data_IF_668430655484
#
_entry.id   IF_668430655484
#
_cell.length_a   1.000
_cell.length_b   1.000
_cell.length_c   1.000
_cell.angle_alpha   90.00
_cell.angle_beta   90.00
_cell.angle_gamma   90.00
#
_symmetry.space_group_name_H-M   'P 1'
#
loop_
_entity.id
_entity.type
_entity.pdbx_description
1 polymer ?
#
# COMPACT_ATOMS: atom_id res chain seq x y z
N UNK A 1 -2.32 15.20 -23.44
CA UNK A 1 -1.24 15.34 -22.81
C UNK A 1 -0.92 14.86 -21.17
N UNK A 2 -0.12 13.82 -20.99
CA UNK A 2 -0.27 13.52 -19.58
C UNK A 2 0.37 13.76 -18.75
N UNK A 3 0.21 14.79 -17.78
CA UNK A 3 0.83 15.83 -16.72
C UNK A 3 1.02 15.03 -15.75
N UNK A 4 0.72 14.00 -14.56
CA UNK A 4 1.55 13.67 -13.36
C UNK A 4 1.55 12.10 -13.49
N UNK A 5 2.09 11.74 -13.28
CA UNK A 5 2.27 9.95 -12.79
C UNK A 5 1.42 9.99 -11.35
N UNK A 6 1.41 8.77 -11.65
CA UNK A 6 0.86 7.88 -10.45
C UNK A 6 1.39 6.95 -9.89
N UNK A 7 1.26 6.47 -8.23
CA UNK A 7 2.15 5.74 -7.83
C UNK A 7 1.37 4.56 -7.29
N UNK A 8 1.98 3.54 -6.79
CA UNK A 8 1.06 2.48 -5.75
C UNK A 8 1.99 2.17 -4.67
N UNK A 9 1.67 2.71 -3.18
CA UNK A 9 2.19 2.23 -1.96
C UNK A 9 2.71 0.74 -2.32
N UNK A 10 4.05 0.47 -1.63
CA UNK A 10 4.18 -1.19 -1.43
C UNK A 10 5.07 -0.58 -0.18
N UNK A 11 5.59 -2.25 0.16
CA UNK A 11 6.33 -3.03 1.48
C UNK A 11 7.75 -2.80 0.49
N UNK A 12 8.62 -1.62 0.94
CA UNK A 12 10.23 -2.08 0.02
C UNK A 12 11.07 -3.77 0.48
N UNK A 13 11.79 -3.50 -0.94
CA UNK A 13 12.60 -4.94 -0.42
C UNK A 13 13.99 -4.79 0.34
N UNK A 14 13.32 -4.88 2.27
CA UNK A 14 14.05 -5.43 3.21
C UNK A 14 13.29 -5.98 4.37
N UNK A 15 13.61 -6.99 5.05
CA UNK A 15 13.54 -7.06 6.18
C UNK A 15 13.68 -6.78 7.67
N UNK A 16 13.80 -4.91 7.49
CA UNK A 16 14.76 -4.49 8.30
C UNK A 16 13.59 -4.11 9.37
N UNK A 17 12.02 -4.15 9.14
CA UNK A 17 11.38 -3.57 10.27
C UNK A 17 10.43 -4.60 10.61
N UNK A 18 9.37 -4.39 11.26
CA UNK A 18 8.83 -5.67 11.69
C UNK A 18 7.48 -5.70 11.04
N UNK A 19 7.58 -7.27 10.51
CA UNK A 19 6.12 -7.05 9.53
C UNK A 19 4.82 -7.31 10.78
N UNK A 20 3.82 -7.85 10.08
CA UNK A 20 2.56 -7.64 10.50
C UNK A 20 1.51 -8.49 9.61
N UNK A 21 0.67 -9.41 10.78
CA UNK A 21 -0.44 -9.97 10.01
C UNK A 21 -1.75 -9.49 10.56
N UNK A 22 -2.58 -9.28 9.64
CA UNK A 22 -4.19 -8.74 10.06
C UNK A 22 -5.07 -10.34 10.65
N UNK A 23 -5.55 -9.88 11.69
CA UNK A 23 -6.48 -11.37 11.78
C UNK A 23 -8.15 -11.09 11.58
N UNK A 24 -8.48 -9.71 11.92
CA UNK A 24 -10.03 -9.61 11.20
C UNK A 24 -10.31 -9.70 9.39
N UNK A 25 -10.15 -10.84 8.80
CA UNK A 25 -10.73 -11.15 7.83
C UNK A 25 -11.87 -11.23 7.17
N UNK A 26 -12.51 -9.78 7.19
CA UNK A 26 -13.99 -10.44 6.38
C UNK A 26 -14.14 -9.13 5.59
N UNK A 27 -13.95 -9.20 3.99
CA UNK A 27 -13.73 -8.46 2.64
C UNK A 27 -15.27 -7.98 2.52
N UNK A 28 -15.80 -6.74 3.29
CA UNK A 28 -16.61 -6.17 3.26
C UNK A 28 -17.32 -5.98 1.53
N UNK A 29 -18.22 -6.35 0.91
CA UNK A 29 -18.38 -6.07 -0.45
C UNK A 29 -17.77 -4.26 -0.39
N UNK A 30 -18.08 -4.29 -1.92
CA UNK A 30 -17.25 -2.49 -2.37
C UNK A 30 -18.28 -2.10 -2.25
N UNK A 31 -19.93 -2.45 -1.90
CA UNK A 31 -20.51 -1.24 -2.20
C UNK A 31 -21.55 -1.12 -0.47
N UNK A 32 -20.98 -2.00 0.63
CA UNK A 32 -21.72 -1.72 1.97
C UNK A 32 -20.84 -2.19 2.69
N UNK A 33 -19.54 -1.98 2.33
CA UNK A 33 -18.78 -2.17 3.44
C UNK A 33 -17.86 -1.40 4.24
N UNK A 34 -18.77 -1.57 5.63
CA UNK A 34 -18.26 -0.92 6.84
C UNK A 34 -17.19 -1.90 7.39
N UNK A 35 -15.64 -1.60 7.03
CA UNK A 35 -14.45 -2.82 7.64
C UNK A 35 -14.90 -2.43 8.87
N UNK A 36 -15.24 -3.43 9.68
CA UNK A 36 -15.19 -4.03 11.17
C UNK A 36 -13.73 -3.02 11.72
N UNK A 37 -14.30 -1.74 12.70
CA UNK A 37 -13.30 -1.34 12.85
C UNK A 37 -13.15 -1.98 14.40
N UNK A 38 -12.05 -1.98 15.37
CA UNK A 38 -10.86 -1.52 14.64
C UNK A 38 -10.10 -2.25 13.60
N UNK A 39 -8.84 -2.00 13.34
CA UNK A 39 -8.06 -3.35 12.17
C UNK A 39 -7.06 -4.02 13.20
N UNK A 40 -8.00 -5.29 13.38
CA UNK A 40 -6.85 -5.70 14.35
C UNK A 40 -5.51 -6.70 13.56
N UNK A 41 -4.57 -6.60 14.24
CA UNK A 41 -3.44 -7.13 14.04
C UNK A 41 -2.67 -7.96 14.96
N UNK A 42 -1.52 -8.80 14.61
CA UNK A 42 -0.22 -9.27 15.41
C UNK A 42 0.82 -8.81 14.04
N UNK A 43 2.10 -8.65 15.73
CA UNK A 43 3.43 -8.34 15.11
C UNK A 43 3.76 -9.69 14.40
N UNK A 44 4.40 -9.73 13.53
CA UNK A 44 5.05 -11.23 13.15
C UNK A 44 6.62 -10.90 13.93
N UNK A 45 7.39 -12.67 13.98
CA UNK A 45 8.90 -12.87 14.21
C UNK A 45 9.73 -12.30 13.48
N UNK A 46 10.58 -11.20 13.62
CA UNK A 46 11.87 -11.54 12.60
C UNK A 46 12.17 -9.99 13.23
N UNK A 47 11.43 -8.91 13.43
CA UNK A 47 12.34 -7.60 13.76
C UNK A 47 11.53 -6.92 14.97
N UNK A 48 11.92 -6.21 15.57
CA UNK A 48 11.57 -5.41 16.47
C UNK A 48 11.59 -3.62 15.87
N UNK A 49 11.89 -3.41 15.22
CA UNK A 49 12.09 -2.19 14.54
C UNK A 49 10.54 -1.60 13.87
N UNK A 50 10.21 -0.87 14.41
CA UNK A 50 8.90 -0.24 13.91
C UNK A 50 8.90 0.68 12.70
N UNK A 51 8.32 0.24 11.68
CA UNK A 51 8.59 1.46 10.66
C UNK A 51 7.22 2.57 10.24
N UNK A 52 7.68 3.79 9.87
CA UNK A 52 6.63 4.78 9.85
C UNK A 52 5.29 4.03 8.92
N UNK A 53 5.77 3.19 8.02
CA UNK A 53 4.58 2.27 7.15
C UNK A 53 5.08 0.77 7.73
N UNK A 54 3.94 0.05 7.77
CA UNK A 54 3.43 -0.99 8.38
C UNK A 54 2.94 -1.94 7.30
N UNK A 55 2.86 -3.21 7.06
CA UNK A 55 2.72 -4.07 5.91
C UNK A 55 1.55 -4.92 6.63
N UNK A 56 0.15 -5.00 7.02
CA UNK A 56 -0.05 -6.11 8.00
C UNK A 56 -1.19 -7.60 7.05
N UNK A 57 -0.72 -7.55 5.74
CA UNK A 57 -1.23 -7.86 4.40
C UNK A 57 -1.23 -7.67 3.40
N UNK A 58 -1.52 -8.38 2.23
CA UNK A 58 -1.70 -8.20 1.11
C UNK A 58 -2.88 -7.04 0.59
N UNK A 59 -2.62 -5.81 0.38
CA UNK A 59 -3.00 -5.17 -0.84
C UNK A 59 -4.58 -4.67 0.17
N UNK A 60 -4.40 -3.70 0.92
CA UNK A 60 -5.63 -2.95 1.51
C UNK A 60 -5.42 -1.80 2.65
N UNK A 61 -4.32 -2.57 3.54
CA UNK A 61 -3.83 -1.92 4.95
C UNK A 61 -2.50 -1.49 5.25
N UNK A 62 -2.18 -0.20 5.07
CA UNK A 62 -0.98 0.22 5.56
C UNK A 62 -1.70 1.11 6.71
N UNK A 63 -0.37 0.14 8.08
CA UNK A 63 -0.52 1.14 9.14
C UNK A 63 0.35 2.04 9.24
N UNK A 64 0.26 2.88 9.93
CA UNK A 64 1.26 4.23 9.84
C UNK A 64 1.17 5.15 11.49
N UNK A 65 2.47 5.56 12.07
CA UNK A 65 2.81 5.87 12.55
C UNK A 65 2.03 6.91 13.37
N UNK A 66 2.23 7.98 14.27
CA UNK A 66 1.36 9.20 14.78
C UNK A 66 2.33 10.42 14.07
N UNK A 67 3.65 10.32 14.16
CA UNK A 67 4.54 11.15 13.03
C UNK A 67 4.12 11.01 11.26
N UNK A 68 3.50 9.93 11.30
CA UNK A 68 3.11 9.95 9.44
C UNK A 68 1.81 10.93 9.34
N UNK A 69 0.80 10.46 10.42
CA UNK A 69 -0.32 11.56 10.95
C UNK A 69 -0.57 12.88 10.83
N UNK A 70 0.56 13.26 11.85
CA UNK A 70 0.52 14.45 11.69
C UNK A 70 1.14 15.33 10.86
N UNK A 71 1.83 14.46 10.25
CA UNK A 71 2.37 15.15 8.69
C UNK A 71 1.61 15.59 7.89
N UNK A 72 0.44 14.39 7.57
CA UNK A 72 -0.45 14.51 6.50
C UNK A 72 -1.29 15.55 7.08
N UNK A 73 -1.93 15.76 8.45
CA UNK A 73 -2.49 17.01 8.86
C UNK A 73 -2.31 18.44 8.46
N UNK A 74 -0.65 17.91 8.68
CA UNK A 74 0.02 19.45 8.81
C UNK A 74 0.42 19.88 7.19
N UNK A 75 0.83 19.41 6.48
CA UNK A 75 0.33 19.56 5.14
C UNK A 75 -0.83 19.35 3.84
N UNK A 76 -1.90 19.34 4.69
CA UNK A 76 -2.96 19.16 4.28
C UNK A 76 -3.44 18.14 3.41
N UNK A 77 -2.52 17.09 3.39
CA UNK A 77 -2.93 16.24 2.67
C UNK A 77 -4.67 15.61 2.46
N UNK A 78 -4.72 15.38 1.15
CA UNK A 78 -6.27 14.86 1.32
C UNK A 78 -6.73 13.30 0.84
N UNK A 79 -7.39 12.77 0.55
CA UNK A 79 -7.78 11.82 0.76
C UNK A 79 -7.67 10.22 1.21
N UNK A 80 -7.56 10.71 2.55
CA UNK A 80 -6.99 9.62 3.87
C UNK A 80 -7.60 9.95 5.28
N UNK A 81 -7.90 8.95 6.10
CA UNK A 81 -8.38 9.48 7.34
C UNK A 81 -7.75 8.38 8.47
N UNK A 82 -7.25 8.76 9.44
CA UNK A 82 -7.17 7.65 10.24
C UNK A 82 -7.80 6.82 11.13
N UNK A 83 -8.00 5.61 10.90
CA UNK A 83 -8.91 4.64 11.99
C UNK A 83 -7.98 4.37 12.96
N UNK A 84 -8.64 3.86 14.14
CA UNK A 84 -8.19 3.03 15.27
C UNK A 84 -7.56 1.71 15.01
N UNK A 85 -6.74 1.04 15.21
CA UNK A 85 -5.64 -0.30 15.26
C UNK A 85 -5.94 -1.06 16.34
N UNK A 86 -5.77 -2.13 16.70
CA UNK A 86 -5.62 -2.93 18.08
C UNK A 86 -4.66 -3.66 17.74
N UNK A 87 -3.87 -3.85 18.71
CA UNK A 87 -2.76 -4.97 18.67
C UNK A 87 -3.06 -6.41 19.21
N UNK A 88 -3.01 -7.55 18.61
CA UNK A 88 -3.23 -8.47 19.28
C UNK A 88 -1.77 -9.06 19.87
N UNK A 89 -1.30 -9.79 21.04
CA UNK A 89 -0.55 -10.76 21.93
C UNK A 89 -0.27 -11.40 20.80
N UNK A 90 0.86 -11.73 20.06
CA UNK A 90 1.84 -13.70 19.32
C UNK A 90 1.55 -14.55 20.39
N UNK A 91 0.84 -15.31 20.59
CA UNK A 91 0.73 -16.60 21.92
C UNK A 91 2.19 -16.94 21.32
N UNK A 92 3.30 -16.90 20.63
CA UNK A 92 3.80 -17.75 20.06
C UNK A 92 5.42 -17.76 20.80
N UNK A 93 5.30 -18.57 22.30
CA UNK A 93 6.59 -18.67 22.80
C UNK A 93 7.78 -19.08 22.16
N UNK A 94 8.82 -18.65 21.55
CA UNK A 94 10.03 -19.42 20.97
C UNK A 94 11.30 -17.98 21.87
N UNK A 95 12.02 -18.98 21.95
CA UNK A 95 13.52 -17.90 22.44
C UNK A 95 14.34 -18.27 21.38
N UNK A 96 15.14 -16.51 21.36
CA UNK A 96 15.68 -16.93 20.23
C UNK A 96 15.64 -15.83 18.97
N UNK A 97 14.20 -15.12 18.86
CA UNK A 97 13.99 -14.40 17.40
C UNK A 97 13.60 -12.87 18.26
N UNK A 98 14.43 -11.83 17.38
CA UNK A 98 13.51 -11.08 17.34
C UNK A 98 12.25 -10.49 17.04
N UNK A 99 11.35 -9.45 18.05
CA UNK A 99 10.25 -9.64 18.40
C UNK A 99 9.85 -8.48 18.62
N UNK A 100 9.00 -7.42 18.08
CA UNK A 100 7.76 -6.26 18.86
C UNK A 100 7.60 -6.29 20.36
N UNK A 101 7.92 -5.89 21.53
CA UNK A 101 8.19 -6.20 22.67
C UNK A 101 6.14 -5.82 23.33
N UNK A 102 5.78 -6.30 24.30
CA UNK A 102 4.56 -6.64 24.17
C UNK A 102 4.08 -6.18 25.63
N UNK A 103 3.62 -5.58 26.24
CA UNK A 103 2.09 -4.82 25.75
C UNK A 103 3.22 -3.92 24.89
N UNK A 104 2.32 -3.33 23.76
CA UNK A 104 3.05 -2.60 22.85
C UNK A 104 3.49 -1.07 23.59
N UNK A 105 4.60 -0.65 22.98
CA UNK A 105 5.20 0.82 23.79
C UNK A 105 5.85 1.93 22.63
N UNK A 106 5.48 1.22 21.58
CA UNK A 106 6.18 1.83 20.22
C UNK A 106 5.23 3.02 20.34
N UNK A 107 5.26 4.02 19.04
CA UNK A 107 4.94 5.30 18.80
C UNK A 107 2.82 4.77 18.42
N UNK A 108 2.22 5.47 18.72
CA UNK A 108 0.97 5.31 17.96
C UNK A 108 0.79 5.01 17.17
N UNK A 109 0.21 4.26 16.49
CA UNK A 109 -0.71 3.54 15.02
C UNK A 109 -1.64 3.69 14.74
N UNK A 110 -1.87 4.16 13.98
CA UNK A 110 -3.49 4.14 12.47
C UNK A 110 -3.10 2.87 11.12
N UNK A 111 -4.16 3.08 10.92
CA UNK A 111 -4.87 2.46 9.68
C UNK A 111 -5.14 3.13 8.91
N UNK A 112 -4.39 3.44 7.74
CA UNK A 112 -4.52 4.83 6.65
C UNK A 112 -5.97 3.82 5.86
N UNK A 113 -7.36 5.16 6.04
CA UNK A 113 -7.94 4.87 5.91
C UNK A 113 -8.20 5.44 4.50
N UNK A 114 -8.40 5.18 3.30
CA UNK A 114 -8.51 5.74 2.22
C UNK A 114 -9.95 6.47 2.17
N UNK A 115 -10.36 7.60 1.75
CA UNK A 115 -10.89 8.32 1.95
C UNK A 115 -12.01 8.43 0.90
N UNK A 116 -10.85 8.69 -0.56
CA UNK A 116 -11.17 9.04 -2.28
C UNK A 116 -10.95 7.82 -2.51
N UNK A 117 -12.53 7.38 -3.31
CA UNK A 117 -12.16 5.96 -4.58
C UNK A 117 -12.73 6.18 -5.71
N UNK A 118 -11.91 6.19 -7.05
CA UNK A 118 -12.42 6.71 -8.29
C UNK A 118 -12.16 5.53 -9.39
N UNK A 119 -12.65 5.22 -10.34
CA UNK A 119 -12.22 4.56 -11.39
C UNK A 119 -11.30 4.65 -12.41
N UNK A 120 -10.55 3.58 -12.70
CA UNK A 120 -9.59 4.09 -13.66
C UNK A 120 -10.16 4.58 -15.20
N UNK A 121 -9.78 5.24 -16.13
CA UNK A 121 -10.01 5.29 -17.02
C UNK A 121 -10.08 4.27 -17.77
N UNK A 122 -11.01 3.20 -18.29
CA UNK A 122 -10.76 2.07 -19.85
C UNK A 122 -10.85 2.20 -20.94
N UNK A 123 -10.29 3.72 -21.57
CA UNK A 123 -9.98 3.94 -22.85
C UNK A 123 -8.29 4.07 -22.99
N UNK A 124 -7.96 4.64 -21.78
CA UNK A 124 -6.30 5.11 -21.50
C UNK A 124 -5.53 3.54 -21.14
N UNK A 125 -6.31 3.12 -19.86
CA UNK A 125 -5.66 2.23 -19.35
C UNK A 125 -5.02 0.92 -20.19
N UNK A 126 -3.76 0.45 -20.04
CA UNK A 126 -3.65 -0.85 -20.44
C UNK A 126 -3.88 -2.08 -19.34
N UNK A 127 -5.42 -2.72 -19.44
CA UNK A 127 -5.77 -3.52 -18.37
C UNK A 127 -6.39 -4.37 -19.77
N UNK A 128 -6.07 -6.06 -19.50
CA UNK A 128 -6.97 -6.88 -19.40
C UNK A 128 -7.84 -7.23 -18.68
N UNK A 129 -9.45 -7.57 -18.96
CA UNK A 129 -10.62 -8.27 -18.15
C UNK A 129 -10.06 -9.74 -17.87
N UNK A 130 -10.31 -10.50 -16.77
CA UNK A 130 -9.96 -11.72 -16.16
C UNK A 130 -10.93 -12.24 -16.40
N UNK A 131 -11.73 -13.43 -16.43
CA UNK A 131 -12.93 -14.23 -16.32
C UNK A 131 -12.62 -15.53 -15.47
N UNK A 132 -12.87 -15.62 -13.90
CA UNK A 132 -12.14 -16.71 -13.28
C UNK A 132 -14.00 -17.47 -12.62
N UNK A 133 -13.79 -18.22 -11.63
CA UNK A 133 -14.74 -18.91 -11.45
C UNK A 133 -15.54 -18.05 -10.40
N UNK A 134 -14.60 -16.80 -9.86
CA UNK A 134 -15.58 -16.20 -8.25
C UNK A 134 -16.30 -14.53 -9.20
N UNK A 135 -15.67 -14.67 -10.59
CA UNK A 135 -16.16 -13.71 -11.24
C UNK A 135 -15.59 -12.50 -12.63
N UNK A 136 -14.90 -11.73 -12.22
CA UNK A 136 -14.16 -11.08 -13.22
C UNK A 136 -12.61 -10.04 -12.54
N UNK A 137 -11.62 -10.17 -12.72
CA UNK A 137 -11.25 -8.84 -11.91
C UNK A 137 -9.98 -8.46 -13.59
N UNK A 138 -9.57 -7.44 -13.19
CA UNK A 138 -9.10 -6.39 -14.33
C UNK A 138 -7.12 -7.16 -13.82
N UNK A 139 -6.32 -7.13 -15.09
CA UNK A 139 -4.82 -7.49 -14.64
C UNK A 139 -4.35 -6.00 -15.64
N UNK A 140 -3.62 -5.34 -14.80
CA UNK A 140 -2.90 -3.98 -15.24
C UNK A 140 -1.82 -4.76 -16.52
N UNK A 141 -1.50 -4.19 -16.99
CA UNK A 141 -0.33 -4.69 -17.83
C UNK A 141 0.65 -3.29 -18.46
N UNK A 142 1.75 -3.46 -18.59
CA UNK A 142 2.87 -2.71 -19.10
C UNK A 142 3.46 -1.35 -17.24
N UNK A 143 3.01 -1.94 -15.89
CA UNK A 143 3.38 -1.02 -14.96
C UNK A 143 4.49 -1.62 -14.58
N UNK A 144 5.28 -0.73 -13.35
CA UNK A 144 6.61 -0.88 -12.99
C UNK A 144 6.35 -2.27 -11.87
N UNK A 145 7.09 -3.03 -11.57
CA UNK A 145 7.20 -4.05 -11.32
C UNK A 145 8.17 -4.72 -10.75
N UNK A 146 8.25 -5.27 -9.28
CA UNK A 146 9.44 -5.84 -8.96
C UNK A 146 8.98 -7.56 -8.96
N UNK A 147 10.05 -7.99 -9.61
CA UNK A 147 10.75 -9.53 -9.93
C UNK A 147 11.66 -10.58 -9.38
N UNK A 148 11.74 -11.77 -8.87
CA UNK A 148 12.32 -12.27 -8.74
C UNK A 148 12.91 -13.22 -9.45
N UNK A 149 13.81 -12.97 -10.12
CA UNK A 149 14.85 -13.51 -11.22
C UNK A 149 15.67 -14.15 -10.91
N UNK A 150 15.40 -15.33 -11.62
CA UNK A 150 16.92 -16.63 -11.28
C UNK A 150 18.01 -15.94 -11.66
N UNK A 151 19.17 -16.08 -11.13
CA UNK A 151 20.58 -15.51 -11.39
C UNK A 151 21.30 -17.10 -12.43
N UNK A 152 21.25 -17.47 -13.80
CA UNK A 152 21.77 -18.75 -14.01
C UNK A 152 23.33 -18.53 -13.52
N UNK A 153 24.02 -18.42 -13.09
CA UNK A 153 25.37 -18.17 -12.35
C UNK A 153 25.17 -18.55 -11.23
N UNK A 154 24.69 -17.91 -10.29
CA UNK A 154 24.69 -18.32 -8.84
C UNK A 154 23.40 -18.88 -8.05
N UNK A 155 22.50 -19.19 -9.21
CA UNK A 155 21.10 -19.91 -8.88
C UNK A 155 20.64 -19.64 -7.59
N UNK A 156 21.08 -18.16 -7.10
CA UNK A 156 20.30 -17.12 -6.30
C UNK A 156 19.00 -16.68 -7.37
N UNK A 157 17.98 -15.94 -6.64
CA UNK A 157 17.02 -14.91 -6.59
C UNK A 157 17.52 -13.84 -6.17
N UNK A 158 17.41 -13.46 -7.77
CA UNK A 158 17.90 -11.70 -7.83
C UNK A 158 16.48 -10.97 -7.49
N UNK A 159 16.01 -9.89 -6.90
CA UNK A 159 15.55 -9.06 -7.07
C UNK A 159 15.75 -8.13 -8.40
N UNK A 160 15.03 -8.18 -9.34
CA UNK A 160 14.75 -6.88 -9.88
C UNK A 160 13.41 -5.83 -10.09
N UNK A 161 13.74 -4.30 -10.61
CA UNK A 161 12.71 -3.82 -10.69
C UNK A 161 12.97 -3.74 -11.75
N UNK A 162 11.54 -3.86 -13.03
CA UNK A 162 11.27 -3.75 -14.08
C UNK A 162 10.61 -2.33 -14.39
N UNK A 163 11.29 -1.56 -14.87
CA UNK A 163 10.86 0.04 -14.91
C UNK A 163 9.03 -0.19 -15.89
N UNK A 164 8.57 0.47 -15.54
CA UNK A 164 6.81 0.53 -16.03
C UNK A 164 7.31 1.08 -17.61
N UNK A 165 6.26 0.28 -19.16
CA UNK A 165 6.17 0.88 -20.09
C UNK A 165 5.56 2.36 -20.66
N UNK A 166 6.57 3.07 -21.33
CA UNK A 166 5.88 4.58 -21.18
C UNK A 166 4.61 4.44 -22.10
N UNK A 167 3.22 5.04 -21.54
CA UNK A 167 2.13 5.08 -22.00
C UNK A 167 1.34 3.82 -21.85
N UNK A 168 1.84 2.66 -21.30
CA UNK A 168 0.97 1.80 -20.04
C UNK A 168 0.88 1.71 -19.07
N UNK A 169 -0.09 1.18 -18.21
CA UNK A 169 -0.34 1.49 -16.84
C UNK A 169 -1.82 1.54 -16.56
N UNK A 170 -1.94 2.45 -15.51
CA UNK A 170 -3.19 2.79 -15.09
C UNK A 170 -3.61 4.29 -15.14
N UNK A 171 -4.43 4.59 -16.27
CA UNK A 171 -5.20 6.10 -15.87
C UNK A 171 -6.16 6.42 -15.42
N UNK A 172 -6.11 7.63 -14.77
CA UNK A 172 -7.20 8.52 -13.61
C UNK A 172 -7.30 9.84 -14.29
N UNK A 173 -8.67 10.25 -14.17
CA UNK A 173 -9.16 12.17 -14.51
C UNK A 173 -8.77 12.71 -13.44
N UNK A 174 -7.63 13.55 -13.27
CA UNK A 174 -7.23 14.55 -12.11
C UNK A 174 -8.98 15.42 -11.77
N UNK A 175 -9.54 15.29 -12.30
CA UNK A 175 -11.10 15.62 -11.99
C UNK A 175 -11.48 14.71 -11.10
N UNK A 176 -11.55 13.79 -11.16
CA UNK A 176 -12.37 12.95 -10.30
C UNK A 176 -11.64 12.49 -9.06
N UNK A 177 -10.38 12.77 -8.48
CA UNK A 177 -9.70 12.76 -7.45
C UNK A 177 -10.06 14.14 -6.37
N UNK A 178 -11.03 15.21 -7.17
CA UNK A 178 -11.22 16.59 -6.11
C UNK A 178 -10.49 16.96 -5.21
N UNK A 179 -8.79 16.99 -6.08
CA UNK A 179 -8.09 16.87 -5.18
C UNK A 179 -6.84 16.43 -4.54
N UNK A 180 -7.27 15.17 -3.94
CA UNK A 180 -6.74 14.03 -3.17
C UNK A 180 -5.57 13.83 -3.79
N UNK A 181 -4.81 13.52 -2.74
CA UNK A 181 -3.10 13.03 -2.90
C UNK A 181 -3.07 11.44 -2.87
N UNK A 182 -3.81 11.06 -1.64
CA UNK A 182 -4.17 9.67 -1.50
C UNK A 182 -5.52 9.20 -2.24
N UNK A 183 -5.40 7.75 -2.94
CA UNK A 183 -6.59 7.21 -3.23
C UNK A 183 -6.49 5.82 -3.81
N UNK A 184 -7.95 5.47 -3.36
CA UNK A 184 -8.19 4.04 -3.98
C UNK A 184 -8.73 4.21 -5.24
N UNK A 185 -8.69 2.87 -6.01
CA UNK A 185 -9.10 2.60 -7.51
C UNK A 185 -10.01 1.68 -7.57
N UNK A 186 -11.22 1.66 -7.42
CA UNK A 186 -12.54 0.65 -7.18
C UNK A 186 -12.05 -0.73 -8.11
N UNK A 187 -11.63 -0.77 -8.96
CA UNK A 187 -11.41 -1.84 -9.98
C UNK A 187 -9.93 -2.74 -9.19
N UNK A 188 -9.11 -1.97 -8.30
CA UNK A 188 -7.99 -2.75 -7.70
C UNK A 188 -8.33 -2.46 -6.08
N UNK A 189 -9.44 -2.92 -5.40
CA UNK A 189 -9.97 -2.31 -4.17
C UNK A 189 -8.50 -2.50 -3.35
N UNK A 190 -7.25 -3.25 -3.66
CA UNK A 190 -6.55 -3.65 -2.68
C UNK A 190 -5.04 -2.58 -2.88
N UNK A 191 -5.39 -1.79 -3.23
CA UNK A 191 -4.36 -0.82 -3.83
C UNK A 191 -4.50 0.63 -3.45
N UNK A 192 -3.62 0.84 -2.77
CA UNK A 192 -3.53 2.15 -2.27
C UNK A 192 -2.70 2.97 -3.15
N UNK A 193 -2.93 4.49 -3.49
CA UNK A 193 -2.43 4.72 -4.42
C UNK A 193 -1.98 6.28 -4.03
N UNK A 194 -1.05 6.83 -4.54
CA UNK A 194 -1.01 8.11 -4.59
C UNK A 194 -0.33 8.98 -5.74
N UNK A 195 -0.30 10.56 -5.60
CA UNK A 195 -0.11 11.08 -7.11
C UNK A 195 1.59 11.22 -7.17
N UNK A 196 2.37 11.84 -8.10
CA UNK A 196 3.72 12.14 -7.47
C UNK A 196 4.22 13.23 -6.82
N UNK A 197 3.26 14.12 -6.52
CA UNK A 197 3.51 15.15 -5.14
C UNK A 197 3.35 14.60 -3.82
N UNK A 198 2.86 13.82 -4.20
CA UNK A 198 2.29 12.77 -2.65
C UNK A 198 3.80 11.73 -2.42
N UNK A 199 4.19 10.69 -3.23
CA UNK A 199 5.16 10.58 -3.18
C UNK A 199 6.58 11.35 -2.65
N UNK A 200 6.97 12.54 -3.50
CA UNK A 200 8.11 13.08 -3.83
C UNK A 200 8.14 14.08 -1.38
N UNK A 201 6.83 14.04 -1.60
CA UNK A 201 6.89 14.36 0.16
C UNK A 201 7.08 13.58 1.18
N UNK A 202 6.72 12.38 0.75
CA UNK A 202 7.27 10.93 1.46
C UNK A 202 8.70 10.90 1.85
N UNK A 203 9.25 11.04 0.34
CA UNK A 203 10.72 10.65 0.09
C UNK A 203 11.41 12.31 0.90
N UNK A 204 11.19 13.14 0.66
CA UNK A 204 12.03 14.14 1.62
C UNK A 204 11.78 14.01 2.89
N UNK A 205 10.30 13.74 3.37
CA UNK A 205 10.51 13.35 5.10
C UNK A 205 11.35 12.60 5.32
N UNK A 206 11.89 11.15 4.42
CA UNK A 206 12.90 10.34 5.15
C UNK A 206 12.16 9.04 6.06
N UNK A 207 10.48 9.40 5.78
CA UNK A 207 9.83 8.21 6.16
C UNK A 207 10.81 7.13 6.27
N UNK A 208 9.89 5.65 6.97
CA UNK A 208 10.54 4.35 6.93
C UNK A 208 9.90 3.27 6.03
N UNK A 209 9.97 2.37 6.23
CA UNK A 209 9.84 0.97 5.53
C UNK A 209 8.41 1.33 4.32
N UNK A 210 8.93 2.42 3.06
CA UNK A 210 7.77 2.49 2.13
C UNK A 210 8.62 2.51 1.02
N UNK A 211 8.20 2.32 -0.07
CA UNK A 211 8.47 2.10 -1.76
C UNK A 211 6.81 2.20 -2.15
N UNK A 212 7.87 2.50 -3.61
CA UNK A 212 6.34 2.86 -4.20
C UNK A 212 6.87 2.69 -5.65
N UNK A 213 6.18 1.74 -6.20
CA UNK A 213 5.53 1.52 -7.76
C UNK A 213 5.27 2.62 -8.77
N UNK A 214 5.84 2.96 -9.81
CA UNK A 214 5.49 3.96 -10.83
C UNK A 214 4.02 2.92 -11.38
N UNK A 215 2.83 3.37 -11.83
CA UNK A 215 1.57 2.53 -11.93
C UNK A 215 0.52 3.23 -13.37
N UNK A 216 1.15 4.47 -13.95
CA UNK A 216 0.01 4.93 -14.43
C UNK A 216 0.13 6.90 -14.59
N UNK A 217 -0.66 7.70 -15.09
CA UNK A 217 -0.87 8.97 -14.87
C UNK A 217 -2.05 9.58 -14.21
N UNK A 218 -2.40 10.66 -14.60
CA UNK A 218 -3.59 11.47 -14.61
C UNK A 218 -3.71 11.87 -15.69
N UNK A 219 -4.77 11.97 -16.43
CA UNK A 219 -5.60 12.55 -17.38
C UNK A 219 -5.96 13.94 -17.03
N UNK A 220 -5.68 15.17 -17.50
CA UNK A 220 -6.15 16.26 -17.05
C UNK A 220 -7.24 16.44 -17.83
#
# INVERSE_FOLDING_TARGET
MYSEKLYRFTEPFNDLYAKASRINYEYPEPQDSKRIKPLVFIWQPGSDLIGDFTWPGFDDNIIITERVCDFFYSEKILGFGPAPVEILENNLKRKRIKYVNMPYRGPRLFDLWVTTWVHFNIQYSTVDQIQDEDGFYYKVNGIEKNESLRDSQTIELKKVKISRIPRKGIFVHKNDLHGSNIFGILEFPGWIFCTEKMKRLIELNSFTNVSFLEMGNLLD
#
